data_IF_139480279668
#
_entry.id   IF_139480279668
#
_cell.length_a   1.000
_cell.length_b   1.000
_cell.length_c   1.000
_cell.angle_alpha   90.00
_cell.angle_beta   90.00
_cell.angle_gamma   90.00
#
_symmetry.space_group_name_H-M   'P 1'
#
loop_
_entity.id
_entity.type
_entity.pdbx_description
1 polymer ?
#
# COMPACT_ATOMS: atom_id res chain seq x y z
N UNK A 1 21.24 -43.51 12.96
CA UNK A 1 21.78 -42.44 12.84
C UNK A 1 20.55 -41.29 12.59
N UNK A 2 20.86 -40.22 13.11
CA UNK A 2 20.27 -39.27 13.67
C UNK A 2 19.76 -38.40 12.82
N UNK A 3 17.91 -38.35 13.26
CA UNK A 3 17.11 -36.68 12.21
C UNK A 3 17.81 -36.09 13.45
N UNK A 4 18.87 -34.83 12.37
CA UNK A 4 18.65 -33.62 12.28
C UNK A 4 18.63 -32.95 10.92
N UNK A 5 18.35 -31.87 10.50
CA UNK A 5 17.61 -30.62 11.48
C UNK A 5 16.57 -30.27 10.19
N UNK A 6 15.23 -30.21 10.76
CA UNK A 6 14.10 -29.15 10.21
C UNK A 6 14.44 -27.94 10.30
N UNK A 7 15.31 -26.61 9.27
CA UNK A 7 15.66 -25.45 10.08
C UNK A 7 14.50 -24.67 10.24
N UNK A 8 13.02 -24.83 10.14
CA UNK A 8 11.77 -24.37 10.15
C UNK A 8 10.94 -24.50 11.25
N UNK A 9 11.47 -25.24 12.43
CA UNK A 9 10.53 -25.93 13.39
C UNK A 9 10.40 -25.21 14.90
N UNK A 10 11.31 -24.12 14.49
CA UNK A 10 11.51 -22.69 15.94
C UNK A 10 9.98 -21.99 15.54
N UNK A 11 9.90 -21.96 14.25
CA UNK A 11 8.30 -21.35 13.77
C UNK A 11 7.24 -21.29 13.48
N UNK A 12 7.09 -22.88 14.01
CA UNK A 12 5.46 -23.82 14.56
C UNK A 12 5.15 -23.23 15.33
N UNK A 13 5.39 -22.92 16.37
CA UNK A 13 4.97 -22.62 18.01
C UNK A 13 4.75 -20.97 18.00
N UNK A 14 3.46 -20.71 18.51
CA UNK A 14 2.58 -19.31 19.01
C UNK A 14 3.53 -18.43 19.71
N UNK A 15 4.04 -17.22 19.14
CA UNK A 15 4.94 -16.53 19.94
C UNK A 15 3.95 -16.24 20.94
N UNK A 16 4.64 -15.89 22.13
CA UNK A 16 3.94 -15.69 23.24
C UNK A 16 4.43 -14.00 23.13
N UNK A 17 3.45 -13.36 23.66
CA UNK A 17 3.75 -11.86 23.84
C UNK A 17 4.32 -11.44 24.69
N UNK A 18 5.35 -11.03 23.84
CA UNK A 18 6.47 -9.95 24.85
C UNK A 18 5.31 -9.03 25.92
N UNK A 19 5.93 -9.59 27.54
CA UNK A 19 5.76 -9.04 27.69
C UNK A 19 5.88 -7.09 28.12
N UNK A 20 5.12 -6.49 27.93
CA UNK A 20 5.23 -5.14 28.54
C UNK A 20 6.09 -4.51 30.09
N UNK A 21 6.60 -3.89 30.07
CA UNK A 21 7.54 -3.62 31.37
C UNK A 21 6.32 -3.27 32.57
N UNK A 22 6.28 -3.79 33.73
CA UNK A 22 5.14 -4.31 34.34
C UNK A 22 5.03 -2.59 35.29
N UNK A 23 3.44 -2.08 34.93
CA UNK A 23 2.86 -1.03 35.76
C UNK A 23 2.57 -1.34 37.20
N UNK A 24 2.50 -1.44 38.30
CA UNK A 24 1.84 -1.45 39.80
C UNK A 24 1.00 -1.48 39.59
N UNK A 25 0.01 -2.26 40.04
CA UNK A 25 -1.65 -2.31 40.57
C UNK A 25 -1.66 -2.81 41.87
N UNK A 26 -2.68 -1.73 42.64
CA UNK A 26 -3.21 -1.91 43.68
C UNK A 26 -5.01 -2.64 43.27
N UNK A 27 -5.72 -3.04 44.29
CA UNK A 27 -6.37 -4.22 44.03
C UNK A 27 -7.85 -3.69 44.27
N UNK A 28 -8.70 -3.75 43.40
CA UNK A 28 -10.33 -4.35 43.68
C UNK A 28 -11.05 -5.40 42.98
N UNK A 29 -12.13 -5.46 43.43
CA UNK A 29 -12.58 -6.84 44.26
C UNK A 29 -13.52 -7.95 43.13
N UNK A 30 -13.44 -9.08 42.96
CA UNK A 30 -14.35 -10.45 42.19
C UNK A 30 -15.87 -10.08 41.95
N UNK A 31 -15.87 -10.67 40.24
CA UNK A 31 -17.39 -11.18 40.34
C UNK A 31 -17.49 -11.86 39.37
N UNK A 32 -18.51 -12.95 39.63
CA UNK A 32 -18.21 -14.14 38.75
C UNK A 32 -19.26 -14.45 37.41
N UNK A 33 -18.41 -15.41 36.90
CA UNK A 33 -19.03 -15.68 35.53
C UNK A 33 -20.52 -16.20 34.95
N UNK A 34 -20.24 -15.88 33.57
CA UNK A 34 -21.78 -16.71 33.22
C UNK A 34 -21.66 -17.13 31.56
N UNK A 35 -21.76 -18.39 31.52
CA UNK A 35 -21.20 -19.26 29.88
C UNK A 35 -22.55 -18.73 29.32
N UNK A 36 -22.61 -19.39 27.93
CA UNK A 36 -23.81 -19.05 26.81
C UNK A 36 -23.11 -19.53 25.78
N UNK A 37 -23.69 -20.21 25.07
CA UNK A 37 -23.89 -21.05 23.52
C UNK A 37 -24.58 -20.08 22.56
N UNK A 38 -23.78 -20.17 21.51
CA UNK A 38 -24.51 -19.85 20.45
C UNK A 38 -24.17 -20.28 19.12
N UNK A 39 -25.08 -21.21 18.27
CA UNK A 39 -25.02 -21.67 17.07
C UNK A 39 -24.85 -20.93 16.07
N UNK A 40 -24.44 -21.00 14.83
CA UNK A 40 -24.34 -20.25 13.82
C UNK A 40 -25.64 -20.21 12.40
N UNK A 41 -25.66 -18.82 12.08
CA UNK A 41 -26.47 -18.61 11.01
C UNK A 41 -25.59 -18.34 9.67
N UNK A 42 -25.70 -19.20 8.58
CA UNK A 42 -25.11 -19.27 7.36
C UNK A 42 -25.45 -17.78 6.16
N UNK A 43 -24.62 -17.56 5.29
CA UNK A 43 -25.23 -16.78 4.25
C UNK A 43 -25.14 -17.33 2.94
N UNK A 44 -26.24 -17.16 2.17
CA UNK A 44 -26.26 -17.60 0.82
C UNK A 44 -25.32 -16.92 -0.38
N UNK A 45 -24.93 -17.29 -0.79
CA UNK A 45 -25.07 -16.97 -2.48
C UNK A 45 -23.57 -16.12 -2.50
N UNK A 46 -22.42 -15.87 -3.76
CA UNK A 46 -22.76 -16.80 -5.41
C UNK A 46 -21.48 -16.84 -5.55
N UNK A 47 -21.08 -18.30 -6.18
CA UNK A 47 -19.68 -18.03 -6.44
C UNK A 47 -19.74 -18.91 -8.09
N UNK A 48 -19.41 -17.70 -8.77
CA UNK A 48 -19.43 -18.11 -10.74
C UNK A 48 -18.14 -18.64 -10.94
N UNK A 49 -18.42 -20.45 -10.78
CA UNK A 49 -16.88 -20.97 -11.54
C UNK A 49 -16.68 -21.58 -12.82
N UNK A 50 -16.22 -21.07 -13.49
CA UNK A 50 -15.92 -21.87 -15.01
C UNK A 50 -15.36 -22.50 -15.15
N UNK A 51 -16.01 -23.72 -15.54
CA UNK A 51 -15.10 -24.83 -15.95
C UNK A 51 -14.63 -24.92 -17.38
N UNK A 52 -13.61 -25.67 -18.03
CA UNK A 52 -13.37 -25.69 -19.33
C UNK A 52 -13.67 -27.33 -20.26
N UNK A 53 -14.06 -27.10 -21.23
CA UNK A 53 -14.38 -28.25 -22.20
C UNK A 53 -13.46 -28.39 -23.26
N UNK A 54 -13.08 -29.67 -22.78
CA UNK A 54 -12.20 -30.89 -23.98
C UNK A 54 -13.49 -31.58 -24.41
N UNK A 55 -12.88 -31.69 -26.25
CA UNK A 55 -12.89 -32.85 -26.78
C UNK A 55 -13.75 -32.99 -27.93
N UNK A 56 -13.29 -32.53 -29.06
CA UNK A 56 -13.12 -33.39 -30.58
C UNK A 56 -14.62 -33.36 -31.41
N UNK A 57 -14.67 -32.91 -32.70
CA UNK A 57 -15.66 -33.51 -33.47
C UNK A 57 -15.39 -34.20 -33.77
N UNK A 58 -15.88 -35.53 -35.00
CA UNK A 58 -16.10 -34.91 -36.31
C UNK A 58 -17.76 -35.57 -36.61
N UNK A 59 -18.17 -34.29 -37.72
CA UNK A 59 -18.90 -34.58 -39.13
C UNK A 59 -19.79 -35.66 -39.29
N UNK A 60 -20.94 -35.67 -39.66
CA UNK A 60 -21.54 -35.99 -41.04
C UNK A 60 -23.28 -35.80 -41.21
N UNK A 61 -23.33 -34.94 -42.52
CA UNK A 61 -24.47 -35.65 -43.14
C UNK A 61 -25.92 -34.14 -42.93
N UNK A 62 -26.37 -33.49 -43.34
CA UNK A 62 -27.63 -33.22 -44.02
C UNK A 62 -28.26 -33.81 -44.89
N UNK A 63 -29.20 -33.82 -45.14
CA UNK A 63 -30.01 -33.48 -45.94
C UNK A 63 -31.42 -33.15 -45.83
N UNK A 64 -31.92 -31.78 -46.00
CA UNK A 64 -33.09 -30.75 -46.71
C UNK A 64 -34.68 -31.19 -46.42
N UNK A 65 -35.26 -30.06 -46.48
CA UNK A 65 -36.18 -29.93 -46.92
C UNK A 65 -38.08 -30.60 -46.09
N UNK A 66 -38.77 -29.58 -45.61
CA UNK A 66 -39.95 -29.54 -45.89
C UNK A 66 -40.65 -28.52 -44.58
N UNK A 67 -41.29 -27.99 -44.58
CA UNK A 67 -42.55 -27.92 -43.63
C UNK A 67 -42.64 -26.66 -43.06
N UNK A 68 -43.32 -25.18 -43.67
CA UNK A 68 -44.38 -24.17 -43.51
C UNK A 68 -44.20 -23.59 -41.95
N UNK A 69 -44.06 -22.32 -42.24
CA UNK A 69 -43.88 -21.28 -40.96
C UNK A 69 -45.22 -20.97 -40.75
N UNK A 70 -45.66 -21.22 -39.30
CA UNK A 70 -46.57 -20.65 -38.66
C UNK A 70 -46.67 -20.27 -37.63
N UNK A 71 -46.57 -18.75 -36.95
CA UNK A 71 -46.44 -17.53 -36.02
C UNK A 71 -47.44 -17.92 -35.23
N UNK A 72 -47.08 -18.14 -33.96
CA UNK A 72 -48.03 -17.65 -32.95
C UNK A 72 -47.85 -16.67 -32.20
N UNK A 73 -48.71 -15.69 -31.65
CA UNK A 73 -48.42 -14.52 -31.08
C UNK A 73 -48.11 -14.46 -29.44
N UNK A 74 -47.33 -13.65 -29.36
CA UNK A 74 -47.17 -12.90 -27.62
C UNK A 74 -47.75 -12.27 -27.40
N UNK A 75 -48.54 -13.30 -25.82
CA UNK A 75 -49.61 -12.31 -24.78
C UNK A 75 -48.45 -11.28 -23.72
N UNK A 76 -49.08 -9.96 -23.87
CA UNK A 76 -48.98 -9.22 -23.12
C UNK A 76 -48.72 -9.15 -21.43
N UNK A 77 -47.30 -8.57 -20.86
CA UNK A 77 -46.97 -8.37 -19.00
C UNK A 77 -48.47 -7.36 -18.81
N UNK A 78 -49.17 -7.47 -17.81
CA UNK A 78 -49.87 -6.46 -17.09
C UNK A 78 -49.03 -5.50 -16.16
N UNK A 79 -49.35 -4.43 -16.33
CA UNK A 79 -48.43 -3.61 -15.28
C UNK A 79 -50.08 -2.63 -14.67
N UNK A 80 -49.71 -3.21 -13.11
CA UNK A 80 -50.93 -1.76 -12.38
C UNK A 80 -50.68 -0.63 -12.37
N UNK A 81 -51.78 -0.22 -12.55
CA UNK A 81 -51.70 1.52 -13.17
C UNK A 81 -51.90 2.66 -11.54
N UNK A 82 -51.04 3.59 -12.35
CA UNK A 82 -50.83 5.03 -11.16
C UNK A 82 -52.46 5.77 -11.12
N UNK A 83 -52.44 6.13 -10.39
CA UNK A 83 -53.57 7.44 -9.67
C UNK A 83 -53.18 8.48 -9.17
N UNK A 84 -53.59 9.90 -9.64
CA UNK A 84 -52.82 11.38 -8.84
C UNK A 84 -54.03 12.03 -8.55
N UNK A 85 -53.60 12.46 -7.34
CA UNK A 85 -54.51 13.86 -7.27
C UNK A 85 -55.50 13.47 -6.09
N UNK A 86 -55.98 13.53 -4.82
CA UNK A 86 -56.79 15.25 -4.53
C UNK A 86 -56.44 15.32 -3.40
N UNK A 87 -55.96 17.01 -3.23
CA UNK A 87 -56.16 17.98 -2.35
C UNK A 87 -57.49 17.69 -1.09
N UNK A 88 -57.39 17.53 -0.13
CA UNK A 88 -58.80 18.96 0.93
C UNK A 88 -57.81 18.73 2.05
N UNK A 89 -57.93 19.86 2.72
CA UNK A 89 -57.78 20.32 4.57
C UNK A 89 -58.71 19.62 5.19
N UNK A 90 -58.06 19.56 6.56
CA UNK A 90 -58.62 19.95 7.64
C UNK A 90 -58.22 20.39 8.86
N UNK A 91 -58.30 21.11 9.71
CA UNK A 91 -57.28 21.86 10.99
C UNK A 91 -57.16 21.16 12.61
N UNK A 92 -56.37 21.46 13.20
CA UNK A 92 -56.86 21.29 14.50
C UNK A 92 -56.64 19.93 14.94
N UNK A 93 -55.26 19.63 15.96
CA UNK A 93 -55.14 18.79 17.18
C UNK A 93 -54.07 18.65 18.00
N UNK A 94 -53.98 18.70 18.89
CA UNK A 94 -52.15 18.98 19.92
C UNK A 94 -51.46 18.33 19.86
N UNK A 95 -50.43 18.44 19.43
CA UNK A 95 -49.24 17.80 20.08
C UNK A 95 -48.72 18.04 21.18
N UNK A 96 -48.80 16.65 21.89
CA UNK A 96 -48.20 16.27 22.98
C UNK A 96 -46.73 16.64 23.47
N UNK A 97 -46.85 17.59 24.34
CA UNK A 97 -45.01 17.82 25.06
C UNK A 97 -43.53 16.90 24.79
N UNK A 98 -42.67 17.29 24.56
CA UNK A 98 -40.89 16.54 24.13
C UNK A 98 -40.39 16.54 25.44
N UNK A 99 -40.43 15.13 26.14
CA UNK A 99 -39.41 15.24 27.51
C UNK A 99 -38.33 15.55 27.49
N UNK A 100 -38.27 16.61 28.46
CA UNK A 100 -36.73 17.47 28.58
C UNK A 100 -35.18 16.31 28.71
N UNK A 101 -34.34 16.70 27.88
CA UNK A 101 -32.91 15.78 28.21
C UNK A 101 -32.02 16.04 29.44
N UNK A 102 -31.52 15.35 30.33
CA UNK A 102 -30.96 16.05 31.72
C UNK A 102 -29.40 16.61 31.08
N UNK A 103 -29.58 17.47 32.17
CA UNK A 103 -28.45 18.54 31.97
C UNK A 103 -26.53 17.45 32.29
N UNK A 104 -26.14 18.46 31.82
CA UNK A 104 -24.68 17.81 31.91
C UNK A 104 -23.88 18.77 32.40
N UNK A 105 -22.98 17.72 33.71
CA UNK A 105 -22.43 18.94 34.86
C UNK A 105 -21.32 19.51 34.43
N UNK A 106 -20.90 20.45 34.55
CA UNK A 106 -19.77 21.10 34.21
C UNK A 106 -18.14 20.68 34.65
N UNK A 107 -17.24 20.69 34.37
CA UNK A 107 -16.10 19.95 34.50
C UNK A 107 -15.55 21.09 34.95
N UNK A 108 -14.12 20.64 36.40
CA UNK A 108 -13.43 21.61 36.70
C UNK A 108 -12.36 22.55 36.21
N UNK A 109 -12.07 23.73 36.36
CA UNK A 109 -11.11 24.00 35.90
C UNK A 109 -10.07 23.53 35.97
N UNK A 110 -9.27 23.65 34.69
CA UNK A 110 -7.95 23.30 34.45
C UNK A 110 -6.50 24.27 35.11
N UNK A 111 -5.90 24.26 36.01
CA UNK A 111 -4.31 25.05 36.19
C UNK A 111 -3.86 25.19 34.87
N UNK A 112 -2.75 26.07 34.67
CA UNK A 112 -1.55 26.48 34.23
C UNK A 112 -1.77 26.29 32.52
N UNK A 113 -1.66 27.06 31.95
CA UNK A 113 -1.48 26.97 30.33
C UNK A 113 -0.09 28.19 30.45
N UNK A 114 1.43 28.05 30.80
CA UNK A 114 2.73 28.78 30.77
C UNK A 114 2.52 29.60 29.58
N UNK A 115 2.15 29.58 28.48
CA UNK A 115 2.49 30.92 27.58
C UNK A 115 1.77 32.13 27.10
N UNK A 116 0.96 32.26 28.32
CA UNK A 116 0.18 33.64 28.35
C UNK A 116 0.98 34.28 29.17
N UNK A 117 2.02 34.60 29.34
CA UNK A 117 2.81 35.68 29.77
C UNK A 117 3.39 36.43 28.86
N UNK A 118 3.12 37.31 27.69
CA UNK A 118 4.28 38.63 26.98
C UNK A 118 2.40 39.25 26.14
N UNK A 119 1.95 39.54 27.14
CA UNK A 119 1.81 40.99 26.72
C UNK A 119 0.72 41.94 27.37
N UNK A 120 1.63 42.54 28.77
CA UNK A 120 1.26 43.14 29.15
C UNK A 120 0.55 44.87 28.53
N UNK A 121 -0.64 45.01 29.08
CA UNK A 121 -1.25 46.63 29.56
C UNK A 121 -1.16 47.17 27.81
N UNK A 122 -2.65 47.59 27.51
CA UNK A 122 -3.08 49.36 26.57
C UNK A 122 -4.42 49.23 27.21
N UNK A 123 -5.11 50.21 27.59
CA UNK A 123 -6.52 50.47 27.86
C UNK A 123 -7.16 50.87 26.72
N UNK A 124 -8.70 50.42 26.67
CA UNK A 124 -9.63 50.23 25.72
C UNK A 124 -9.98 51.88 25.84
N UNK A 125 -9.98 52.21 24.41
CA UNK A 125 -9.99 53.91 24.20
C UNK A 125 -10.72 54.20 23.25
N UNK A 126 -12.14 54.50 22.68
CA UNK A 126 -12.78 54.70 21.81
C UNK A 126 -12.35 55.71 21.15
N UNK A 127 -11.80 55.24 19.74
CA UNK A 127 -11.44 55.79 18.42
C UNK A 127 -12.33 55.78 16.93
N UNK A 128 -12.97 56.50 16.47
CA UNK A 128 -13.90 56.38 15.52
C UNK A 128 -13.33 55.58 13.76
N UNK A 129 -13.86 54.54 13.34
CA UNK A 129 -12.86 54.30 12.16
C UNK A 129 -12.83 55.61 11.49
N UNK A 130 -11.98 56.21 10.50
CA UNK A 130 -11.19 56.94 9.48
C UNK A 130 -12.11 56.16 8.62
N UNK A 131 -12.53 56.90 7.80
CA UNK A 131 -13.02 56.68 6.19
C UNK A 131 -11.95 56.33 5.04
N UNK A 132 -12.13 55.67 4.08
CA UNK A 132 -11.84 55.38 3.16
C UNK A 132 -10.78 56.34 2.52
N UNK A 133 -9.42 56.42 3.17
CA UNK A 133 -9.14 57.55 1.83
C UNK A 133 -8.32 56.87 0.98
N UNK A 134 -7.94 57.68 -0.24
CA UNK A 134 -7.21 57.00 -1.19
C UNK A 134 -6.13 55.80 -1.20
N UNK A 135 -6.07 54.74 -2.07
CA UNK A 135 -5.01 53.97 -2.22
C UNK A 135 -4.25 54.72 -3.31
N UNK A 136 -3.09 55.16 -2.92
CA UNK A 136 -1.80 55.47 -3.87
C UNK A 136 -1.83 54.14 -5.07
N UNK A 137 -2.23 54.28 -6.64
CA UNK A 137 -2.11 53.59 -7.73
C UNK A 137 -0.30 53.58 -7.71
N UNK A 138 0.95 52.41 -7.14
CA UNK A 138 1.82 52.57 -7.31
C UNK A 138 1.72 51.51 -9.06
N UNK A 139 2.68 52.55 -9.54
CA UNK A 139 2.65 52.00 -11.31
C UNK A 139 3.18 50.55 -11.44
N UNK A 140 2.49 49.38 -12.22
CA UNK A 140 2.81 48.16 -12.06
C UNK A 140 4.33 48.57 -12.81
N UNK A 141 5.24 47.45 -12.06
CA UNK A 141 6.55 47.10 -13.65
C UNK A 141 5.84 46.94 -14.76
N UNK A 142 6.41 47.36 -15.88
CA UNK A 142 6.03 46.99 -17.40
C UNK A 142 5.80 45.54 -17.00
N UNK A 143 5.09 44.91 -18.13
CA UNK A 143 5.33 43.54 -18.03
C UNK A 143 6.17 42.99 -19.07
N UNK A 144 7.20 42.48 -18.51
CA UNK A 144 8.12 41.64 -19.55
C UNK A 144 7.43 41.32 -20.48
N UNK A 145 8.39 41.27 -21.85
CA UNK A 145 7.87 41.08 -23.34
C UNK A 145 8.08 39.67 -22.95
N UNK A 146 6.85 39.09 -23.73
CA UNK A 146 6.66 37.57 -23.47
C UNK A 146 7.80 36.91 -24.66
N UNK A 147 8.93 36.27 -23.85
CA UNK A 147 10.12 35.80 -25.00
C UNK A 147 9.55 34.76 -25.73
N UNK A 148 9.83 35.33 -27.15
CA UNK A 148 9.03 34.43 -28.06
C UNK A 148 9.57 33.43 -27.94
N UNK A 149 8.97 32.17 -27.44
CA UNK A 149 9.13 30.77 -27.50
C UNK A 149 9.37 30.78 -29.27
N UNK A 150 10.27 30.29 -30.24
CA UNK A 150 11.07 29.54 -31.10
C UNK A 150 9.96 28.29 -31.25
N UNK A 151 9.01 28.24 -32.11
CA UNK A 151 8.19 27.31 -32.86
C UNK A 151 9.07 26.83 -33.49
N UNK A 152 10.27 25.58 -32.65
CA UNK A 152 10.92 24.38 -32.89
C UNK A 152 10.09 23.30 -33.40
N UNK A 153 9.53 22.18 -33.93
CA UNK A 153 9.20 20.78 -33.70
C UNK A 153 9.17 20.87 -32.43
N UNK A 154 8.04 20.04 -32.16
CA UNK A 154 7.70 19.23 -30.56
C UNK A 154 9.08 18.61 -30.58
N UNK A 155 9.78 18.64 -29.46
CA UNK A 155 11.55 17.83 -29.19
C UNK A 155 10.49 16.16 -29.84
N UNK A 156 11.20 15.41 -30.86
CA UNK A 156 11.34 14.11 -31.27
C UNK A 156 12.23 13.51 -30.04
N UNK A 157 11.74 12.07 -29.80
CA UNK A 157 12.51 11.08 -29.10
C UNK A 157 11.99 10.94 -27.24
N UNK A 158 12.48 10.41 -26.79
CA UNK A 158 12.61 9.51 -25.21
C UNK A 158 12.60 10.39 -24.21
N UNK A 159 12.23 10.67 -23.33
CA UNK A 159 12.57 11.61 -22.41
C UNK A 159 14.38 11.16 -21.38
N UNK A 160 15.02 12.05 -21.27
CA UNK A 160 16.74 11.37 -20.58
C UNK A 160 16.38 10.69 -19.55
N UNK A 161 15.70 11.27 -18.57
CA UNK A 161 15.50 10.53 -17.10
C UNK A 161 14.69 9.30 -17.26
N UNK A 162 13.53 8.77 -18.00
CA UNK A 162 13.18 8.00 -18.55
C UNK A 162 14.25 6.42 -19.30
N UNK A 163 14.88 7.41 -19.92
CA UNK A 163 15.83 6.45 -21.44
C UNK A 163 17.20 5.84 -19.90
N UNK A 164 17.51 6.69 -19.05
CA UNK A 164 18.81 6.53 -17.86
C UNK A 164 18.34 5.25 -17.06
N UNK A 165 16.79 5.95 -16.55
CA UNK A 165 16.34 4.78 -15.91
C UNK A 165 16.00 3.19 -16.36
N UNK A 166 15.78 3.18 -17.71
CA UNK A 166 15.43 2.13 -17.94
C UNK A 166 16.77 1.36 -18.55
N UNK A 167 18.04 2.27 -18.65
CA UNK A 167 19.26 1.22 -18.69
C UNK A 167 19.75 1.12 -17.74
N UNK A 168 18.78 0.95 -16.36
CA UNK A 168 19.05 0.87 -14.81
C UNK A 168 20.48 2.02 -14.64
N UNK A 169 20.86 3.06 -15.39
CA UNK A 169 22.26 3.74 -14.48
C UNK A 169 21.47 4.31 -13.30
N UNK A 170 20.18 4.99 -12.62
CA UNK A 170 19.72 5.27 -11.95
C UNK A 170 18.47 5.36 -11.30
N UNK A 171 17.47 5.65 -10.42
CA UNK A 171 15.95 6.24 -10.53
C UNK A 171 15.49 7.37 -11.48
N UNK A 172 14.33 7.53 -11.64
CA UNK A 172 13.70 8.69 -12.54
C UNK A 172 14.19 9.64 -12.17
N UNK A 173 13.97 9.66 -10.23
CA UNK A 173 13.82 11.14 -9.75
C UNK A 173 15.53 11.45 -9.80
N UNK A 174 16.57 9.99 -9.25
CA UNK A 174 17.98 10.23 -9.13
C UNK A 174 18.34 11.27 -10.91
N UNK A 175 17.94 10.55 -11.92
CA UNK A 175 18.12 11.13 -12.76
C UNK A 175 17.92 12.50 -13.05
N UNK A 176 16.63 12.69 -13.07
CA UNK A 176 16.28 14.43 -13.00
C UNK A 176 17.56 15.00 -12.29
N UNK A 177 17.71 14.34 -10.68
CA UNK A 177 18.86 15.28 -9.88
C UNK A 177 19.75 15.35 -10.63
N UNK A 178 20.18 14.22 -10.92
CA UNK A 178 21.81 14.37 -11.84
C UNK A 178 21.98 14.91 -13.39
N UNK A 179 20.73 15.32 -14.00
CA UNK A 179 20.37 16.34 -15.08
C UNK A 179 20.44 17.56 -14.29
N UNK A 180 19.83 18.23 -13.53
CA UNK A 180 19.90 19.67 -13.01
C UNK A 180 20.93 19.70 -12.56
N UNK A 181 21.80 19.11 -11.96
CA UNK A 181 23.17 19.73 -11.68
C UNK A 181 24.47 19.68 -12.16
N UNK A 182 23.82 19.12 -13.85
CA UNK A 182 24.92 18.93 -15.06
C UNK A 182 25.80 17.49 -14.80
N UNK A 183 25.39 16.39 -14.36
CA UNK A 183 26.06 15.89 -14.34
C UNK A 183 25.67 14.41 -15.31
N UNK A 184 25.00 14.75 -15.97
CA UNK A 184 24.75 14.20 -17.38
C UNK A 184 25.15 14.57 -18.17
N UNK A 185 25.45 13.59 -19.38
CA UNK A 185 26.67 14.23 -21.04
C UNK A 185 25.13 13.11 -21.89
N UNK A 186 25.25 13.49 -22.99
CA UNK A 186 24.67 12.25 -23.94
C UNK A 186 25.15 13.14 -25.29
N UNK A 187 25.94 11.92 -25.96
CA UNK A 187 26.96 11.92 -26.77
C UNK A 187 28.04 13.05 -26.85
N UNK A 188 28.50 13.42 -25.67
CA UNK A 188 29.78 13.95 -25.02
C UNK A 188 29.35 15.46 -24.23
N UNK A 189 27.92 15.93 -24.99
CA UNK A 189 27.59 17.21 -24.32
C UNK A 189 26.62 16.91 -23.10
N UNK A 190 27.03 18.31 -22.29
CA UNK A 190 26.77 18.05 -20.70
C UNK A 190 24.98 18.34 -21.20
N UNK A 191 24.10 17.69 -20.28
CA UNK A 191 22.78 18.02 -20.40
C UNK A 191 22.41 18.45 -18.91
N UNK A 192 21.61 19.85 -19.33
CA UNK A 192 21.24 20.41 -17.81
C UNK A 192 19.80 20.36 -17.60
N UNK A 193 19.30 20.31 -18.38
CA UNK A 193 17.85 21.06 -18.87
C UNK A 193 16.92 19.55 -18.16
N UNK A 194 15.93 19.78 -17.71
CA UNK A 194 14.66 18.77 -16.96
C UNK A 194 13.98 19.05 -17.77
N UNK A 195 13.62 17.48 -18.37
CA UNK A 195 13.06 17.38 -19.29
C UNK A 195 13.15 17.10 -21.03
N UNK A 196 14.46 17.53 -20.99
CA UNK A 196 15.64 16.97 -22.47
C UNK A 196 14.88 15.50 -22.72
N UNK A 197 14.65 15.81 -24.02
CA UNK A 197 14.54 14.30 -24.94
C UNK A 197 15.71 14.18 -25.71
N UNK A 198 15.80 12.93 -25.91
CA UNK A 198 17.34 12.15 -26.67
C UNK A 198 16.68 11.05 -27.57
N UNK A 199 17.41 10.75 -28.45
CA UNK A 199 17.09 9.28 -29.23
C UNK A 199 17.40 8.21 -28.05
N UNK A 200 16.60 6.85 -28.67
CA UNK A 200 16.41 5.64 -28.01
C UNK A 200 18.01 5.24 -27.68
N UNK A 201 18.77 4.93 -28.67
CA UNK A 201 20.13 4.95 -28.64
C UNK A 201 21.40 6.11 -28.36
N UNK A 202 21.28 6.85 -28.05
CA UNK A 202 21.82 8.39 -27.88
C UNK A 202 23.23 7.46 -26.81
N UNK A 203 24.44 8.10 -26.75
CA UNK A 203 25.15 7.91 -25.83
C UNK A 203 25.02 8.25 -24.35
N UNK A 204 25.04 7.87 -23.28
CA UNK A 204 24.77 8.10 -21.76
C UNK A 204 25.95 8.20 -21.27
N UNK A 205 26.77 9.04 -20.67
CA UNK A 205 27.44 9.51 -19.76
C UNK A 205 27.07 9.79 -18.27
N UNK A 206 27.42 9.20 -17.27
CA UNK A 206 26.96 10.37 -15.75
C UNK A 206 29.13 10.77 -15.45
N UNK A 207 29.08 11.72 -14.96
CA UNK A 207 30.19 12.52 -14.48
C UNK A 207 30.57 11.47 -12.98
N UNK A 208 31.80 11.96 -12.82
CA UNK A 208 32.18 11.42 -11.41
C UNK A 208 31.52 11.20 -10.25
N UNK A 209 30.74 12.81 -9.99
CA UNK A 209 29.99 13.52 -9.04
C UNK A 209 29.08 12.64 -8.48
N UNK A 210 28.09 11.85 -10.02
CA UNK A 210 26.81 11.24 -9.85
C UNK A 210 27.45 9.72 -9.47
N UNK A 211 28.34 9.01 -10.07
CA UNK A 211 29.22 7.54 -9.23
C UNK A 211 29.47 7.97 -7.90
N UNK A 212 29.85 8.96 -7.50
CA UNK A 212 30.14 9.60 -5.95
C UNK A 212 29.17 9.37 -5.70
N UNK A 213 27.51 9.82 -5.76
CA UNK A 213 26.29 9.74 -5.24
C UNK A 213 26.17 8.83 -5.13
N UNK A 214 26.03 7.86 -5.97
CA UNK A 214 25.49 6.19 -6.38
C UNK A 214 26.17 5.64 -5.27
N UNK A 215 27.31 5.76 -4.96
CA UNK A 215 27.97 4.68 -3.90
C UNK A 215 27.32 5.13 -2.64
N UNK A 216 26.82 6.25 -2.52
CA UNK A 216 26.21 6.24 -0.99
C UNK A 216 24.41 5.95 -0.60
N UNK A 217 24.29 5.30 -1.62
CA UNK A 217 22.58 5.12 -1.51
C UNK A 217 22.80 3.95 -0.77
N UNK A 218 22.06 3.25 -0.13
CA UNK A 218 21.84 2.17 1.37
C UNK A 218 20.49 1.20 1.16
N UNK A 219 20.86 -0.08 0.86
CA UNK A 219 19.48 -0.72 0.67
C UNK A 219 19.76 -1.46 2.70
N UNK A 220 18.19 -1.49 3.29
CA UNK A 220 18.05 -1.96 4.60
C UNK A 220 17.09 -3.65 4.15
N UNK A 221 17.51 -4.10 5.56
CA UNK A 221 16.83 -4.86 5.52
C UNK A 221 16.22 -4.96 6.94
N UNK A 222 14.43 -4.59 7.11
CA UNK A 222 13.74 -4.65 8.49
C UNK A 222 13.11 -5.63 8.56
N UNK A 223 12.69 -6.71 9.85
CA UNK A 223 12.11 -7.09 10.35
C UNK A 223 10.64 -6.62 10.90
N UNK A 224 9.92 -5.91 9.88
CA UNK A 224 8.85 -5.18 10.19
C UNK A 224 7.44 -6.17 11.01
N UNK A 225 7.40 -5.14 12.80
CA UNK A 225 6.61 -5.96 13.07
C UNK A 225 4.70 -5.31 12.66
N UNK A 226 3.84 -5.66 13.30
CA UNK A 226 2.68 -5.40 12.94
C UNK A 226 2.39 -4.12 13.62
N UNK A 227 1.36 -3.45 13.64
CA UNK A 227 1.19 -1.96 13.33
C UNK A 227 1.94 -0.43 13.01
N UNK A 228 2.97 -0.96 12.41
CA UNK A 228 3.47 0.08 11.52
C UNK A 228 3.37 -0.06 10.31
N UNK A 229 3.15 1.36 9.39
CA UNK A 229 2.81 1.38 7.98
C UNK A 229 4.39 1.05 7.16
N UNK A 230 4.21 0.75 5.75
CA UNK A 230 5.76 0.61 5.25
C UNK A 230 5.85 2.05 4.48
N UNK A 231 5.09 2.67 4.88
CA UNK A 231 5.21 4.27 3.69
C UNK A 231 5.10 5.43 4.75
N UNK A 232 5.01 6.75 3.48
CA UNK A 232 4.41 7.46 4.36
C UNK A 232 3.97 8.12 5.86
N UNK A 233 4.03 8.70 7.02
CA UNK A 233 3.02 8.76 8.03
C UNK A 233 1.78 8.93 7.61
N UNK A 234 0.43 8.25 7.58
CA UNK A 234 -0.86 8.78 7.69
C UNK A 234 -0.92 9.01 9.25
N UNK A 235 -1.71 9.95 9.25
CA UNK A 235 -2.19 10.96 10.55
C UNK A 235 -2.48 8.93 12.31
N UNK A 236 -1.59 9.20 13.16
CA UNK A 236 -2.27 7.77 14.15
C UNK A 236 -1.26 6.59 13.32
N UNK A 237 -0.85 6.59 12.59
CA UNK A 237 0.01 5.54 11.74
C UNK A 237 1.71 5.67 12.08
N UNK A 238 2.60 4.93 12.90
CA UNK A 238 3.94 4.41 12.96
C UNK A 238 4.50 4.13 11.86
N UNK A 239 5.54 4.94 11.16
CA UNK A 239 6.27 4.49 9.65
C UNK A 239 6.86 3.92 10.56
N UNK A 240 7.37 2.17 9.47
CA UNK A 240 8.49 1.50 9.84
C UNK A 240 9.95 1.62 9.77
N UNK A 241 9.69 3.04 9.03
CA UNK A 241 11.32 4.00 9.10
C UNK A 241 11.74 4.04 10.29
N UNK A 242 11.13 4.80 11.31
CA UNK A 242 11.07 4.85 12.59
C UNK A 242 11.85 3.87 13.68
N UNK A 243 12.13 2.38 13.01
CA UNK A 243 12.51 1.63 13.94
C UNK A 243 13.84 1.37 13.14
N UNK A 244 14.65 2.39 12.49
CA UNK A 244 15.84 2.14 11.41
C UNK A 244 16.46 3.69 12.82
N UNK A 245 17.20 2.65 13.62
CA UNK A 245 18.17 3.25 14.78
C UNK A 245 19.30 2.91 15.13
N UNK A 246 20.47 3.44 15.39
CA UNK A 246 21.62 2.60 15.70
C UNK A 246 21.39 1.38 16.59
N UNK A 247 20.42 1.28 17.73
CA UNK A 247 20.72 0.48 18.89
C UNK A 247 19.42 -0.71 18.56
N UNK A 248 18.55 -0.47 17.21
CA UNK A 248 17.86 -1.46 16.31
C UNK A 248 18.67 -2.38 15.06
N UNK A 249 19.98 -1.88 14.91
CA UNK A 249 20.95 -2.37 14.06
C UNK A 249 21.49 -3.60 14.65
N UNK A 250 21.10 -4.79 13.57
CA UNK A 250 22.03 -6.35 13.45
C UNK A 250 23.23 -6.09 12.80
N UNK A 251 24.14 -5.51 13.37
CA UNK A 251 25.87 -5.18 13.13
C UNK A 251 26.56 -6.71 12.66
N UNK A 252 26.60 -6.44 10.95
CA UNK A 252 27.31 -7.18 10.79
C UNK A 252 29.11 -7.05 10.04
N UNK A 253 29.52 -7.98 10.10
CA UNK A 253 30.95 -7.73 9.81
C UNK A 253 31.07 -6.99 8.20
N UNK A 254 31.54 -5.73 8.22
CA UNK A 254 31.85 -4.90 6.51
C UNK A 254 30.64 -4.17 6.86
N UNK A 255 29.61 -4.26 7.48
CA UNK A 255 28.92 -2.60 7.48
C UNK A 255 29.45 -1.23 7.54
N UNK A 256 28.64 -0.33 6.85
CA UNK A 256 28.93 0.77 6.96
C UNK A 256 28.56 1.47 8.32
N UNK A 257 29.75 2.06 9.04
CA UNK A 257 29.04 2.20 9.67
C UNK A 257 27.11 3.67 9.80
N UNK A 258 26.23 3.38 10.58
CA UNK A 258 24.96 4.16 10.85
C UNK A 258 25.24 5.45 10.98
N UNK A 259 24.51 6.12 10.02
CA UNK A 259 24.33 7.85 10.00
C UNK A 259 23.13 8.06 9.88
N UNK A 260 22.44 8.61 10.67
CA UNK A 260 20.92 9.53 10.43
C UNK A 260 20.57 9.94 8.77
N UNK A 261 21.23 10.67 8.51
CA UNK A 261 21.27 11.04 7.37
C UNK A 261 21.48 9.79 5.71
N UNK A 262 21.33 8.87 6.05
CA UNK A 262 20.94 7.21 5.32
C UNK A 262 19.82 7.02 4.85
N UNK A 263 18.94 7.88 6.03
CA UNK A 263 17.41 7.57 6.07
C UNK A 263 17.14 8.37 4.99
N UNK A 264 17.70 9.69 4.70
CA UNK A 264 16.86 10.24 3.81
C UNK A 264 16.75 9.46 2.16
N UNK A 265 15.87 9.97 1.91
CA UNK A 265 15.54 8.90 0.48
C UNK A 265 14.90 7.56 0.88
N UNK A 266 14.88 7.37 1.83
CA UNK A 266 14.74 5.89 1.61
C UNK A 266 13.49 5.47 1.67
N UNK A 267 13.17 4.84 1.05
CA UNK A 267 11.70 4.30 0.21
C UNK A 267 11.50 2.62 0.40
N UNK A 268 10.08 1.97 0.61
CA UNK A 268 9.70 0.98 1.24
C UNK A 268 9.77 0.39 -0.35
N UNK A 269 10.56 -0.65 -1.26
CA UNK A 269 11.10 -1.51 -2.16
C UNK A 269 10.07 -2.66 -1.92
N UNK A 270 8.62 -2.61 -1.88
CA UNK A 270 7.62 -3.73 -1.83
C UNK A 270 7.15 -3.56 -0.16
N UNK A 271 5.84 -2.63 -0.10
CA UNK A 271 4.82 -2.68 1.22
C UNK A 271 4.61 -4.14 1.64
N UNK A 272 4.38 -3.92 2.96
CA UNK A 272 3.49 -4.86 3.73
C UNK A 272 2.43 -3.92 4.54
N UNK A 273 1.09 -4.81 4.42
CA UNK A 273 0.14 -4.24 5.36
C UNK A 273 0.32 -3.98 6.71
N UNK A 274 -0.10 -3.04 7.88
CA UNK A 274 -0.01 -2.93 8.95
C UNK A 274 -0.15 -3.78 9.98
N UNK A 275 -0.84 -4.63 9.57
CA UNK A 275 -1.38 -6.24 10.19
C UNK A 275 -0.35 -7.42 9.60
N UNK A 276 0.71 -6.77 9.14
CA UNK A 276 1.32 -7.50 8.34
C UNK A 276 2.72 -7.75 9.20
N UNK A 277 3.74 -8.55 9.12
CA UNK A 277 4.88 -8.92 9.55
C UNK A 277 5.90 -9.51 8.26
N UNK A 278 7.57 -9.14 8.76
CA UNK A 278 8.60 -9.69 8.04
C UNK A 278 9.58 -8.72 7.95
N UNK A 279 9.59 -9.61 6.28
CA UNK A 279 11.14 -8.98 6.11
C UNK A 279 9.99 -7.42 4.98
N UNK A 280 10.42 -6.56 4.82
CA UNK A 280 10.59 -5.24 4.83
C UNK A 280 11.92 -5.03 4.01
N UNK A 281 12.30 -4.26 2.54
CA UNK A 281 12.81 -3.63 2.49
C UNK A 281 13.30 -2.48 2.07
N UNK A 282 13.96 -1.45 2.38
CA UNK A 282 14.14 -0.15 2.40
C UNK A 282 15.22 0.20 1.62
N UNK A 283 15.00 1.75 0.78
CA UNK A 283 16.34 1.43 -0.35
C UNK A 283 16.28 3.00 -1.05
N UNK A 284 17.64 3.39 -0.74
CA UNK A 284 17.60 4.59 -1.67
C UNK A 284 17.93 4.39 -3.28
N UNK A 285 18.44 3.09 -3.66
CA UNK A 285 19.06 2.97 -4.34
C UNK A 285 17.35 2.80 -5.35
N UNK A 286 16.78 3.01 -6.33
CA UNK A 286 15.85 3.32 -6.99
C UNK A 286 15.95 1.96 -8.46
N UNK A 287 17.43 1.51 -8.57
CA UNK A 287 17.38 0.41 -9.27
C UNK A 287 16.98 -1.30 -8.47
N UNK A 288 17.23 -0.86 -7.27
CA UNK A 288 16.88 -2.00 -6.30
C UNK A 288 15.44 -1.45 -6.30
N UNK A 289 14.74 -0.91 -5.95
CA UNK A 289 13.48 -0.50 -5.88
C UNK A 289 12.77 -1.11 -7.03
N UNK A 290 12.80 -0.53 -8.55
CA UNK A 290 12.65 -1.07 -9.30
C UNK A 290 12.57 -2.87 -9.57
N UNK A 291 13.83 -3.47 -9.50
CA UNK A 291 14.09 -4.86 -9.64
C UNK A 291 13.01 -5.63 -8.64
N UNK A 292 12.59 -5.28 -7.95
CA UNK A 292 11.77 -5.42 -6.76
C UNK A 292 10.20 -5.59 -6.88
N UNK A 293 9.75 -4.22 -7.27
CA UNK A 293 8.55 -3.45 -7.48
C UNK A 293 8.21 -2.86 -8.62
N UNK A 294 8.85 -3.21 -10.10
CA UNK A 294 8.93 -2.87 -11.15
C UNK A 294 7.52 -3.64 -11.73
N UNK A 295 6.92 -3.13 -12.92
CA UNK A 295 5.79 -3.47 -13.45
C UNK A 295 5.93 -5.09 -13.97
N UNK A 296 7.32 -5.31 -14.41
CA UNK A 296 7.83 -6.02 -15.02
C UNK A 296 8.73 -7.03 -14.37
N UNK A 297 8.73 -6.73 -12.64
CA UNK A 297 9.83 -7.77 -12.19
C UNK A 297 9.08 -8.81 -11.84
N UNK A 298 10.22 -9.52 -11.61
CA UNK A 298 9.77 -11.37 -11.27
C UNK A 298 10.17 -11.71 -9.96
N UNK A 299 10.49 -10.68 -9.32
CA UNK A 299 10.99 -10.99 -7.84
C UNK A 299 9.98 -11.92 -7.00
N UNK A 300 10.57 -12.71 -6.60
CA UNK A 300 9.52 -13.91 -6.08
C UNK A 300 9.23 -13.08 -4.73
N UNK A 301 8.26 -13.42 -3.78
CA UNK A 301 7.52 -12.96 -2.64
C UNK A 301 7.09 -14.63 -1.94
N UNK A 302 7.98 -14.53 -1.25
CA UNK A 302 7.78 -16.09 0.05
C UNK A 302 6.75 -15.72 1.27
N UNK A 303 6.04 -16.27 1.67
CA UNK A 303 4.77 -15.69 2.74
C UNK A 303 4.26 -17.15 3.31
N UNK A 304 4.87 -16.61 4.65
CA UNK A 304 3.80 -17.63 5.78
C UNK A 304 2.87 -17.18 6.37
N UNK A 305 1.72 -17.96 6.04
CA UNK A 305 0.09 -17.48 6.37
C UNK A 305 -0.89 -18.27 7.57
N UNK A 306 -1.20 -17.56 8.45
CA UNK A 306 -2.10 -18.41 9.44
C UNK A 306 -3.55 -17.94 9.16
N UNK A 307 -4.20 -19.54 8.56
CA UNK A 307 -5.56 -18.93 8.36
C UNK A 307 -6.52 -19.21 9.58
N UNK A 308 -7.43 -19.06 9.42
CA UNK A 308 -9.11 -19.56 10.23
C UNK A 308 -9.99 -19.36 8.80
N UNK A 309 -10.89 -21.00 9.44
CA UNK A 309 -12.02 -21.36 9.11
C UNK A 309 -12.06 -22.48 8.49
N UNK A 310 -12.98 -22.63 7.74
CA UNK A 310 -13.21 -24.02 6.58
C UNK A 310 -12.67 -23.24 4.94
N UNK A 311 -11.65 -24.17 4.38
CA UNK A 311 -11.77 -24.18 3.03
C UNK A 311 -12.65 -24.94 2.27
N UNK A 312 -13.23 -24.21 1.38
CA UNK A 312 -13.92 -25.03 0.10
C UNK A 312 -13.17 -25.77 -0.82
N UNK A 313 -13.81 -27.17 -0.77
CA UNK A 313 -13.64 -27.97 -1.69
C UNK A 313 -12.98 -27.42 -2.94
N UNK A 314 -11.45 -27.96 -3.32
CA UNK A 314 -10.76 -27.25 -4.37
C UNK A 314 -10.11 -26.11 -3.89
N UNK A 315 -10.61 -25.28 -3.12
CA UNK A 315 -9.71 -23.77 -2.67
C UNK A 315 -8.38 -24.00 -2.78
N UNK A 316 -7.78 -25.03 -2.43
CA UNK A 316 -5.87 -25.03 -2.53
C UNK A 316 -6.14 -24.83 -3.90
N UNK A 317 -6.55 -25.54 -4.75
CA UNK A 317 -6.14 -25.30 -6.24
C UNK A 317 -6.50 -23.82 -6.76
N UNK A 318 -7.63 -23.50 -6.14
CA UNK A 318 -8.57 -21.51 -6.78
C UNK A 318 -7.01 -21.21 -6.52
N UNK A 319 -6.47 -21.20 -5.49
CA UNK A 319 -4.73 -20.13 -4.32
C UNK A 319 -4.05 -20.78 -5.12
N UNK A 320 -3.68 -21.15 -6.15
CA UNK A 320 -2.74 -22.14 -7.22
C UNK A 320 -2.86 -20.89 -8.18
N UNK A 321 -4.13 -20.86 -9.24
CA UNK A 321 -4.65 -20.62 -10.31
C UNK A 321 -6.29 -20.36 -10.21
N UNK A 322 -6.38 -19.36 -11.26
CA UNK A 322 -8.07 -19.42 -11.35
C UNK A 322 -8.86 -18.08 -10.48
N UNK A 323 -8.23 -17.54 -9.67
CA UNK A 323 -8.59 -16.20 -8.97
C UNK A 323 -8.81 -15.14 -9.81
N UNK A 324 -9.54 -13.74 -9.49
CA UNK A 324 -9.39 -12.69 -10.00
C UNK A 324 -9.95 -12.29 -8.82
N UNK A 325 -9.02 -10.59 -9.29
CA UNK A 325 -8.97 -9.47 -8.09
C UNK A 325 -9.32 -7.84 -8.88
N UNK A 326 -10.35 -7.74 -9.05
CA UNK A 326 -10.63 -6.21 -9.23
C UNK A 326 -10.67 -6.13 -10.78
N UNK A 327 -11.37 -7.46 -11.35
CA UNK A 327 -11.69 -7.32 -12.69
C UNK A 327 -10.46 -7.96 -13.78
N UNK A 328 -9.50 -8.94 -12.55
CA UNK A 328 -7.70 -8.96 -13.08
C UNK A 328 -7.86 -10.57 -12.69
N UNK A 329 -7.38 -11.57 -13.68
CA UNK A 329 -7.42 -12.47 -13.35
C UNK A 329 -5.92 -12.56 -12.53
N UNK A 330 -5.76 -13.34 -11.59
CA UNK A 330 -3.93 -13.24 -10.87
C UNK A 330 -3.26 -14.10 -11.55
N UNK A 331 -1.49 -13.78 -11.55
CA UNK A 331 -0.86 -14.32 -11.85
C UNK A 331 -0.89 -16.44 -11.27
N UNK A 332 -0.63 -17.15 -12.23
CA UNK A 332 -0.25 -18.01 -11.13
C UNK A 332 0.54 -17.96 -9.90
N UNK A 333 0.21 -18.95 -8.60
CA UNK A 333 0.85 -18.80 -7.54
C UNK A 333 1.46 -20.08 -6.72
N UNK A 334 2.44 -20.54 -6.24
CA UNK A 334 2.70 -21.58 -5.92
C UNK A 334 2.37 -21.23 -4.08
N UNK A 335 1.35 -22.55 -4.03
CA UNK A 335 0.51 -22.72 -2.60
C UNK A 335 0.82 -23.98 -1.76
N UNK A 336 1.24 -24.03 -0.87
CA UNK A 336 1.00 -25.41 -0.02
C UNK A 336 0.58 -25.19 1.36
N UNK A 337 -0.33 -26.27 1.29
CA UNK A 337 -0.97 -26.14 2.93
C UNK A 337 0.50 -26.96 3.95
N UNK A 338 0.45 -26.39 4.77
CA UNK A 338 1.66 -27.21 5.70
C UNK A 338 1.06 -27.91 7.03
N UNK A 339 -0.15 -27.50 7.55
CA UNK A 339 -1.09 -27.97 8.32
C UNK A 339 -2.18 -27.74 8.09
N UNK A 340 -3.52 -27.74 9.33
CA UNK A 340 -4.80 -27.26 9.45
C UNK A 340 -4.56 -25.78 8.73
N UNK A 341 -3.79 -24.86 10.07
CA UNK A 341 -3.67 -23.20 10.25
C UNK A 341 -2.99 -22.59 9.47
N UNK A 342 -1.83 -23.34 8.37
CA UNK A 342 -0.94 -22.46 7.91
C UNK A 342 -0.95 -22.73 6.42
N UNK A 343 -0.59 -21.83 5.75
CA UNK A 343 -0.32 -21.78 4.49
C UNK A 343 1.07 -21.31 3.50
N UNK A 344 1.51 -21.46 2.60
CA UNK A 344 2.76 -21.36 2.43
C UNK A 344 2.80 -20.88 1.00
N UNK A 345 2.49 -18.99 0.33
CA UNK A 345 2.46 -18.38 -0.93
C UNK A 345 3.85 -18.34 -1.28
N UNK A 346 4.26 -18.55 -2.41
CA UNK A 346 5.47 -17.50 -3.42
C UNK A 346 4.49 -16.94 -4.65
N UNK A 347 4.67 -16.14 -4.08
CA UNK A 347 4.17 -15.01 -5.45
C UNK A 347 4.99 -13.75 -6.35
N UNK A 348 4.51 -14.05 -7.70
CA UNK A 348 5.70 -13.01 -8.61
C UNK A 348 4.83 -11.65 -8.35
N UNK A 349 3.59 -11.90 -8.25
CA UNK A 349 3.00 -9.99 -7.94
C UNK A 349 2.20 -9.91 -6.48
N UNK A 350 2.45 -8.84 -6.44
CA UNK A 350 1.76 -8.24 -5.42
C UNK A 350 0.71 -6.98 -5.42
N UNK A 351 -0.49 -7.29 -5.76
CA UNK A 351 -1.91 -6.51 -5.55
C UNK A 351 -2.08 -6.35 -4.32
N UNK A 352 -2.51 -4.87 -3.70
CA UNK A 352 -3.84 -5.08 -3.08
C UNK A 352 -4.40 -5.69 -1.85
N UNK A 353 -3.46 -6.17 -0.79
CA UNK A 353 -4.09 -7.17 -0.13
C UNK A 353 -4.64 -8.30 -0.47
N UNK A 354 -3.24 -8.63 -1.42
CA UNK A 354 -3.63 -10.17 -2.15
C UNK A 354 -3.89 -11.48 -1.48
N UNK A 355 -2.78 -11.66 -1.01
CA UNK A 355 -2.88 -13.07 -0.12
C UNK A 355 -4.20 -13.25 0.77
N UNK A 356 -4.57 -11.99 1.41
CA UNK A 356 -6.01 -11.77 2.24
C UNK A 356 -6.72 -12.11 1.61
N UNK A 357 -7.28 -11.23 0.57
CA UNK A 357 -8.36 -11.70 -0.78
C UNK A 357 -8.35 -12.92 -1.02
N UNK A 358 -7.32 -13.46 -1.38
CA UNK A 358 -7.33 -14.81 -2.11
C UNK A 358 -7.87 -15.80 -0.94
N UNK A 359 -7.48 -16.06 0.23
CA UNK A 359 -8.47 -16.68 1.24
C UNK A 359 -9.39 -16.39 1.61
N UNK A 360 -9.74 -14.81 1.81
CA UNK A 360 -11.46 -14.57 1.91
C UNK A 360 -12.34 -15.04 0.32
N UNK A 361 -11.84 -15.26 -1.10
CA UNK A 361 -12.54 -16.17 -2.06
C UNK A 361 -12.14 -17.20 -1.75
N UNK A 362 -11.57 -18.07 -0.79
CA UNK A 362 -11.78 -19.83 -0.48
C UNK A 362 -12.41 -19.92 0.85
N UNK A 363 -13.04 -19.33 1.68
CA UNK A 363 -13.60 -19.37 2.65
C UNK A 363 -12.68 -19.47 4.23
N UNK A 364 -11.58 -18.49 3.97
CA UNK A 364 -10.23 -18.56 4.58
C UNK A 364 -9.85 -17.25 5.88
N UNK A 365 -9.87 -16.83 6.61
CA UNK A 365 -9.66 -15.62 7.21
C UNK A 365 -8.03 -15.45 7.42
N UNK A 366 -7.23 -14.68 6.86
CA UNK A 366 -5.89 -14.34 7.60
C UNK A 366 -5.77 -14.13 8.72
N UNK A 367 -5.14 -14.83 10.16
CA UNK A 367 -4.71 -14.13 11.09
C UNK A 367 -3.68 -13.60 11.40
N UNK A 368 -2.41 -14.46 10.56
CA UNK A 368 -1.05 -13.99 10.76
C UNK A 368 -0.46 -14.14 9.24
N UNK A 369 0.25 -12.90 8.93
CA UNK A 369 1.07 -12.99 7.55
C UNK A 369 2.23 -12.71 7.46
N UNK A 370 2.97 -13.29 7.76
CA UNK A 370 4.57 -13.06 7.61
C UNK A 370 5.44 -13.66 6.11
N UNK A 371 6.12 -11.82 5.45
CA UNK A 371 7.25 -12.28 4.62
C UNK A 371 8.12 -12.62 4.64
N UNK A 372 8.32 -13.72 4.30
CA UNK A 372 10.24 -14.64 4.95
C UNK A 372 11.26 -14.55 3.78
N UNK A 373 10.65 -14.45 2.16
CA UNK A 373 12.07 -14.06 1.40
C UNK A 373 11.25 -13.12 -0.14
N UNK A 374 11.93 -12.15 -0.18
CA UNK A 374 12.34 -11.79 -1.07
C UNK A 374 13.28 -11.86 -2.58
N UNK A 375 13.27 -12.68 -3.51
CA UNK A 375 14.00 -12.82 -4.27
C UNK A 375 15.57 -14.38 -3.65
N UNK A 376 15.84 -13.98 -3.76
CA UNK A 376 17.38 -14.26 -2.88
C UNK A 376 17.20 -14.24 -1.47
N UNK A 377 16.83 -12.81 -1.17
CA UNK A 377 16.89 -12.42 -0.06
C UNK A 377 16.16 -13.03 1.31
N UNK A 378 16.47 -13.36 2.63
CA UNK A 378 16.14 -14.11 3.10
C UNK A 378 15.69 -13.09 4.17
N UNK A 379 14.41 -13.05 5.18
CA UNK A 379 14.56 -12.74 6.40
C UNK A 379 15.80 -13.33 7.46
N UNK A 380 15.70 -14.95 7.05
CA UNK A 380 16.64 -15.35 8.08
C UNK A 380 16.30 -15.30 9.98
N UNK A 381 17.64 -15.39 10.69
CA UNK A 381 17.56 -14.89 12.08
C UNK A 381 17.42 -13.53 12.30
N UNK A 382 16.85 -12.72 11.63
CA UNK A 382 17.23 -11.03 11.70
C UNK A 382 15.68 -10.91 12.60
N UNK A 383 15.75 -10.51 14.03
CA UNK A 383 15.04 -10.39 15.18
C UNK A 383 13.91 -9.46 14.72
N UNK A 384 12.71 -9.42 15.12
CA UNK A 384 11.56 -8.67 15.44
C UNK A 384 11.91 -7.50 15.41
N UNK A 385 11.56 -6.20 15.06
CA UNK A 385 12.02 -4.68 15.33
C UNK A 385 13.15 -4.64 14.57
N UNK A 386 14.46 -5.23 14.88
CA UNK A 386 15.34 -4.97 14.13
C UNK A 386 15.86 -4.82 12.84
N UNK A 387 17.11 -4.24 12.08
CA UNK A 387 17.29 -3.80 10.96
C UNK A 387 18.75 -4.43 10.83
N UNK A 388 18.75 -4.68 9.53
CA UNK A 388 20.36 -4.88 9.26
C UNK A 388 20.96 -4.06 7.63
N UNK A 389 22.44 -3.73 6.85
CA UNK A 389 22.28 -3.62 5.71
C UNK A 389 22.07 -4.60 5.11
N UNK A 390 21.89 -4.60 3.76
CA UNK A 390 22.14 -5.31 2.42
C UNK A 390 23.70 -5.84 2.16
N UNK A 391 24.06 -7.11 2.56
CA UNK A 391 25.54 -7.40 2.06
C UNK A 391 26.12 -7.08 0.92
N UNK A 392 27.29 -6.84 0.84
CA UNK A 392 28.01 -6.98 -0.55
C UNK A 392 27.44 -8.05 -1.34
N UNK A 393 27.85 -9.21 -0.85
CA UNK A 393 27.62 -10.68 -1.89
C UNK A 393 26.45 -10.92 -1.75
N UNK A 394 25.35 -10.11 -0.93
CA UNK A 394 23.42 -10.38 -1.05
C UNK A 394 23.18 -9.44 -2.73
N UNK A 395 21.89 -9.79 -3.18
CA UNK A 395 21.36 -9.57 -4.26
C UNK A 395 20.43 -10.51 -4.29
N UNK A 396 19.16 -9.81 -4.72
CA UNK A 396 18.11 -9.76 -5.08
C UNK A 396 17.55 -11.24 -6.12
#
# INVERSE_FOLDING_TARGET
>A
MTQSDDPWAKWRQPAEPAAAPAAKAEPAPSAKAAAGDAAPLKPEGTLGVIKPADGATPSRKRPVRGGALTRKPREPKVLPPSTVDTRKSAKTGERPARLARPERSPRPADAANPWRQASGDRPRGETRRPSVGERSERPRPPAKPPVAVAAGPAPSGVRLSKVMSERGLCSRREADLWIERGWVFVDGVQVSELGSRIEPDARIEVSTEAKKDQAKVVTILLHKPVGYVSGQPEPGCTPAVTLITAEAQLVQSGDPEFKPWMLRGLAPAGRLDVDSTGLLVLTSDGRVAKRLIGEDSDAEKEYLVRVSGQMIDGGLELLRHGLELDGKALKPAWVKQLNEDQLHFILKEGKKRQIRRMCELVGLKVIGLKRVRIGRIRLGDLPMGQWRFLRADEAF
#
